data_IF_333247689315
#
_entry.id   IF_333247689315
#
_cell.length_a   1.000
_cell.length_b   1.000
_cell.length_c   1.000
_cell.angle_alpha   90.00
_cell.angle_beta   90.00
_cell.angle_gamma   90.00
#
_symmetry.space_group_name_H-M   'P 1'
#
loop_
_entity.id
_entity.type
_entity.pdbx_description
1 polymer ?
#
# COMPACT_ATOMS: atom_id res chain seq x y z
N UNK A 1 -3.94 18.24 7.45
CA UNK A 1 -1.70 17.90 6.68
C UNK A 1 -2.32 16.81 6.02
N UNK A 2 -1.11 16.50 5.12
CA UNK A 2 -1.23 16.08 4.13
C UNK A 2 -0.41 14.86 4.14
N UNK A 3 -0.42 13.39 4.29
CA UNK A 3 0.53 12.42 4.66
C UNK A 3 1.03 11.25 3.46
N UNK A 4 2.27 11.06 3.42
CA UNK A 4 2.14 10.31 2.50
C UNK A 4 2.29 8.94 3.07
N UNK A 5 2.09 7.92 2.38
CA UNK A 5 1.68 6.71 2.66
C UNK A 5 2.68 5.55 1.76
N UNK A 6 3.95 4.63 2.13
CA UNK A 6 4.13 3.80 1.48
C UNK A 6 3.71 2.20 1.65
N UNK A 7 3.98 1.49 0.82
CA UNK A 7 3.34 -0.18 0.72
C UNK A 7 4.38 -0.95 -0.02
N UNK A 8 4.65 -1.90 0.57
CA UNK A 8 5.44 -2.85 -0.10
C UNK A 8 5.43 -3.87 0.43
N UNK A 9 5.81 -5.48 -0.33
CA UNK A 9 6.30 -6.44 0.11
C UNK A 9 4.80 -7.10 0.93
N UNK A 10 4.08 -6.54 0.12
CA UNK A 10 2.52 -7.56 0.76
C UNK A 10 1.57 -8.68 -0.48
N UNK A 11 2.88 -9.01 -1.43
CA UNK A 11 2.68 -10.14 -2.81
C UNK A 11 3.17 -11.19 -1.80
N UNK A 12 2.34 -12.41 -2.68
CA UNK A 12 3.30 -13.65 -2.19
C UNK A 12 3.00 -14.66 -3.34
N UNK A 13 3.75 -15.75 -3.49
CA UNK A 13 3.80 -16.68 -4.20
C UNK A 13 2.46 -17.73 -5.09
N UNK A 14 1.68 -17.21 -4.04
CA UNK A 14 0.27 -18.13 -4.14
C UNK A 14 -0.71 -16.97 -4.75
N UNK A 15 -0.37 -15.89 -4.54
CA UNK A 15 -1.07 -14.81 -5.18
C UNK A 15 -1.11 -13.10 -4.95
N UNK A 16 -1.93 -12.53 -4.78
CA UNK A 16 -1.62 -10.97 -4.80
C UNK A 16 -0.85 -10.01 -5.41
N UNK A 17 -1.00 -8.80 -4.82
CA UNK A 17 0.18 -7.59 -5.42
C UNK A 17 -0.30 -6.09 -4.38
N UNK A 18 1.25 -6.10 -4.18
CA UNK A 18 1.20 -4.47 -4.05
C UNK A 18 0.30 -3.59 -4.34
N UNK A 19 0.32 -3.61 -5.73
CA UNK A 19 -0.76 -2.41 -6.26
C UNK A 19 -2.17 -2.45 -5.84
N UNK A 20 -2.57 -3.88 -5.59
CA UNK A 20 -4.22 -4.30 -5.42
C UNK A 20 -4.21 -3.87 -3.52
N UNK A 21 -3.11 -4.01 -2.75
CA UNK A 21 -3.02 -3.74 -1.64
C UNK A 21 -3.66 -2.31 -1.52
N UNK A 22 -2.66 -1.49 -1.76
CA UNK A 22 -2.64 -0.11 -2.29
C UNK A 22 -3.84 0.79 -2.73
N UNK A 23 -4.90 -0.29 -3.44
CA UNK A 23 -5.88 0.36 -4.03
C UNK A 23 -6.72 0.03 -3.28
N UNK A 24 -7.15 -1.38 -2.69
CA UNK A 24 -7.85 -1.48 -1.13
C UNK A 24 -7.99 0.27 -0.87
N UNK A 25 -6.81 0.07 0.18
CA UNK A 25 -6.03 1.09 1.21
C UNK A 25 -6.78 2.37 0.69
N UNK A 26 -6.29 2.82 -0.78
CA UNK A 26 -6.66 4.34 -1.17
C UNK A 26 -8.27 4.26 -0.84
N UNK A 27 -9.10 3.34 -1.23
CA UNK A 27 -10.71 3.37 -1.30
C UNK A 27 -11.23 3.55 0.31
N UNK A 28 -10.32 2.89 0.91
CA UNK A 28 -11.17 2.77 2.89
C UNK A 28 -10.92 3.89 3.27
N UNK A 29 -9.37 4.58 2.85
CA UNK A 29 -9.49 5.77 3.21
C UNK A 29 -10.09 7.29 2.47
N UNK A 30 -10.75 7.09 1.54
CA UNK A 30 -11.73 7.76 0.21
C UNK A 30 -12.65 8.17 1.01
N UNK A 31 -13.39 6.64 1.73
CA UNK A 31 -14.90 6.19 2.48
C UNK A 31 -14.55 6.89 4.10
N UNK A 32 -13.69 7.44 4.53
CA UNK A 32 -13.60 7.87 5.73
C UNK A 32 -13.18 9.87 5.47
N UNK A 33 -13.23 10.04 4.18
CA UNK A 33 -13.33 11.64 3.63
C UNK A 33 -12.05 11.83 3.55
N UNK A 34 -11.14 10.93 3.49
CA UNK A 34 -9.46 11.43 2.68
C UNK A 34 -9.70 11.76 1.58
N UNK A 35 -9.28 12.24 0.96
CA UNK A 35 -8.74 13.00 -0.36
C UNK A 35 -7.53 12.88 -0.86
N UNK A 36 -7.34 11.60 -2.40
CA UNK A 36 -6.16 11.26 -2.78
C UNK A 36 -5.52 12.69 -3.63
N UNK A 37 -4.02 12.89 -3.15
CA UNK A 37 -3.14 14.24 -3.73
C UNK A 37 -2.72 13.44 -5.14
N UNK A 38 -3.29 13.92 -6.38
CA UNK A 38 -2.85 13.75 -7.36
C UNK A 38 -2.56 11.98 -7.48
N UNK A 39 -1.42 11.21 -9.09
CA UNK A 39 -1.71 9.73 -8.75
C UNK A 39 -0.75 9.23 -7.81
N UNK A 40 -0.71 7.81 -7.35
CA UNK A 40 -0.32 6.73 -6.94
C UNK A 40 1.00 6.83 -7.81
N UNK A 41 2.10 6.35 -7.02
CA UNK A 41 3.63 5.81 -7.74
C UNK A 41 3.75 4.82 -7.32
N UNK A 42 4.03 3.84 -8.75
CA UNK A 42 4.25 2.47 -8.45
C UNK A 42 6.23 2.98 -9.10
N UNK A 43 7.27 2.31 -7.53
CA UNK A 43 8.36 2.68 -7.81
C UNK A 43 9.06 1.28 -7.58
N UNK A 44 9.78 1.48 -8.96
CA UNK A 44 10.72 0.31 -9.01
C UNK A 44 12.29 0.48 -8.36
N UNK A 45 11.90 -0.62 -7.66
CA UNK A 45 13.26 -0.59 -6.60
C UNK A 45 14.34 -1.54 -7.84
N UNK A 46 15.44 -1.64 -6.84
CA UNK A 46 17.13 -2.74 -7.63
C UNK A 46 15.93 -4.22 -8.23
N UNK A 47 16.33 -3.98 -9.32
CA UNK A 47 15.97 -5.58 -10.04
C UNK A 47 17.03 -6.75 -9.71
N UNK A 48 18.16 -6.62 -9.33
CA UNK A 48 18.98 -7.71 -9.16
C UNK A 48 18.75 -8.23 -7.41
N UNK A 49 17.69 -8.19 -6.79
CA UNK A 49 17.49 -7.99 -5.52
C UNK A 49 17.34 -9.76 -5.39
N UNK A 50 18.45 -10.06 -4.80
CA UNK A 50 18.41 -11.72 -4.66
C UNK A 50 16.96 -12.42 -3.69
N UNK A 51 16.22 -11.52 -3.12
CA UNK A 51 15.19 -12.09 -2.74
C UNK A 51 13.95 -11.94 -3.26
N UNK A 52 13.78 -11.22 -4.05
CA UNK A 52 12.33 -10.66 -4.80
C UNK A 52 12.17 -11.38 -5.83
N UNK A 53 10.83 -11.99 -6.02
CA UNK A 53 10.76 -12.38 -7.05
C UNK A 53 10.18 -11.48 -8.20
N UNK A 54 10.24 -11.70 -9.69
CA UNK A 54 9.98 -10.58 -10.68
C UNK A 54 9.03 -9.45 -10.07
N UNK A 55 10.14 -8.52 -10.37
CA UNK A 55 9.05 -7.08 -10.30
C UNK A 55 8.97 -6.41 -9.08
N UNK A 56 10.36 -6.48 -8.26
CA UNK A 56 10.71 -5.51 -7.25
C UNK A 56 10.32 -3.83 -7.21
N UNK A 57 9.29 -3.89 -6.81
CA UNK A 57 8.29 -2.52 -6.36
C UNK A 57 7.42 -2.42 -5.30
N UNK A 58 7.84 -1.09 -4.64
CA UNK A 58 6.91 -0.33 -4.05
C UNK A 58 5.54 0.68 -4.28
N UNK A 59 4.97 0.73 -3.22
CA UNK A 59 3.88 1.70 -3.73
C UNK A 59 3.78 2.80 -2.94
N UNK A 60 3.83 4.13 -3.32
CA UNK A 60 3.64 5.71 -2.84
C UNK A 60 2.00 6.13 -2.94
N UNK A 61 1.69 6.88 -2.20
CA UNK A 61 0.56 7.88 -2.75
C UNK A 61 0.26 8.96 -1.37
N UNK A 62 -0.46 9.95 -1.95
CA UNK A 62 -0.32 10.94 -0.56
C UNK A 62 -1.92 11.45 -0.84
N UNK A 63 -2.06 11.65 0.54
CA UNK A 63 -3.89 11.64 1.11
C UNK A 63 -4.00 12.46 2.49
N UNK A 64 -4.78 13.76 2.06
CA UNK A 64 -5.40 14.67 3.21
C UNK A 64 -6.91 14.56 3.75
N UNK A 65 -7.52 15.17 4.43
CA UNK A 65 -8.57 14.92 5.39
C UNK A 65 -8.40 13.73 6.22
N UNK A 66 -7.20 13.41 6.97
CA UNK A 66 -7.53 12.25 7.12
C UNK A 66 -6.61 12.24 8.94
N UNK A 67 -6.44 11.61 9.84
CA UNK A 67 -5.31 11.36 11.18
C UNK A 67 -4.63 10.70 10.92
N UNK A 68 -3.16 10.65 11.21
CA UNK A 68 -2.29 9.77 11.29
C UNK A 68 -2.76 8.09 12.21
N UNK A 69 -3.30 8.14 13.40
CA UNK A 69 -3.93 7.08 13.65
C UNK A 69 -5.23 6.11 12.54
N UNK A 70 -5.96 7.03 12.48
CA UNK A 70 -7.01 6.49 11.46
C UNK A 70 -6.61 6.11 9.58
N UNK A 71 -5.30 6.66 9.43
CA UNK A 71 -4.50 6.14 8.21
C UNK A 71 -4.03 4.86 8.84
N UNK A 72 -3.20 4.75 9.64
CA UNK A 72 -2.34 3.36 10.44
C UNK A 72 -3.39 2.20 10.81
N UNK A 73 -4.75 2.69 11.22
CA UNK A 73 -5.71 1.68 11.36
C UNK A 73 -6.55 0.58 9.96
N UNK A 74 -6.50 1.70 9.07
CA UNK A 74 -6.91 1.53 7.69
C UNK A 74 -5.44 0.50 7.03
N UNK A 75 -4.50 1.03 6.96
CA UNK A 75 -3.27 0.37 6.95
C UNK A 75 -2.86 -0.68 6.95
N UNK A 76 -3.46 -1.00 8.58
CA UNK A 76 -3.14 -2.53 9.04
C UNK A 76 -4.27 -3.20 9.05
N UNK A 77 -5.59 -2.47 8.77
CA UNK A 77 -6.47 -4.17 8.67
C UNK A 77 -6.56 -4.50 7.12
N UNK A 78 -5.78 -3.61 6.49
CA UNK A 78 -6.23 -3.85 4.75
C UNK A 78 -4.53 -4.89 4.73
N UNK A 79 -3.40 -4.77 4.71
CA UNK A 79 -2.48 -5.62 5.22
C UNK A 79 -3.02 -6.40 5.82
N UNK A 80 -3.21 -6.94 7.02
CA UNK A 80 -3.76 -8.16 7.67
C UNK A 80 -5.04 -8.89 6.89
N UNK A 81 -5.81 -8.28 6.06
CA UNK A 81 -6.80 -9.04 4.93
C UNK A 81 -6.20 -9.22 3.92
N UNK A 82 -5.86 -8.93 3.29
CA UNK A 82 -5.03 -8.79 2.17
C UNK A 82 -3.59 -9.71 1.91
N UNK A 83 -2.97 -9.46 2.82
CA UNK A 83 -1.42 -9.92 2.77
C UNK A 83 -1.48 -11.09 3.58
N UNK A 84 -0.38 -11.99 2.77
CA UNK A 84 -0.34 -13.90 3.66
C UNK A 84 1.00 -13.31 4.20
N UNK A 85 0.47 -13.26 5.77
CA UNK A 85 1.19 -12.85 6.68
C UNK A 85 1.11 -14.08 7.74
N UNK A 86 0.44 -15.54 7.59
CA UNK A 86 0.97 -16.61 8.25
C UNK A 86 1.81 -17.45 7.48
N UNK A 87 2.70 -17.40 6.73
CA UNK A 87 3.76 -18.16 6.37
C UNK A 87 4.69 -18.20 7.08
#
# INVERSE_FOLDING_TARGET
MALWIGVDDTDSRRGGCTTYVAVVAMRRLEALGARLIGYPRLVRLNPNCPYKTRGNAAVAFKVEGVKLKEAEDVMQSVVEEFSEINE
#
